data_IF_904911621826
#
_entry.id   IF_904911621826
#
_cell.length_a   1.000
_cell.length_b   1.000
_cell.length_c   1.000
_cell.angle_alpha   90.00
_cell.angle_beta   90.00
_cell.angle_gamma   90.00
#
_symmetry.space_group_name_H-M   'P 1'
#
loop_
_entity.id
_entity.type
_entity.pdbx_description
1 polymer ?
#
# COMPACT_ATOMS: atom_id res chain seq x y z
N UNK A 1 27.40 -4.06 -12.99
CA UNK A 1 26.34 -4.36 -12.52
C UNK A 1 25.33 -6.00 -13.04
N UNK A 2 25.19 -6.78 -12.07
CA UNK A 2 24.13 -7.88 -12.36
C UNK A 2 22.60 -7.51 -13.04
N UNK A 3 22.57 -7.73 -13.92
CA UNK A 3 21.02 -7.80 -14.64
C UNK A 3 20.08 -8.58 -13.41
N UNK A 4 18.59 -8.23 -12.98
CA UNK A 4 18.44 -8.95 -11.97
C UNK A 4 16.73 -8.69 -12.73
N UNK A 5 16.15 -9.54 -12.93
CA UNK A 5 15.10 -10.01 -13.92
C UNK A 5 13.94 -10.23 -12.77
N UNK A 6 12.72 -9.99 -12.89
CA UNK A 6 11.58 -9.81 -11.93
C UNK A 6 10.47 -10.42 -12.84
N UNK A 7 9.27 -11.42 -12.25
CA UNK A 7 8.29 -11.14 -12.92
C UNK A 7 6.99 -10.98 -11.77
N UNK A 8 5.73 -10.34 -12.56
CA UNK A 8 4.37 -10.20 -12.01
C UNK A 8 4.54 -8.87 -11.53
N UNK A 9 3.40 -8.96 -10.50
CA UNK A 9 2.86 -7.61 -10.69
C UNK A 9 3.52 -7.15 -8.86
N UNK A 10 4.30 -8.34 -8.29
CA UNK A 10 5.50 -7.63 -7.28
C UNK A 10 6.93 -6.91 -7.69
N UNK A 11 7.06 -7.58 -8.92
CA UNK A 11 8.11 -7.08 -9.92
C UNK A 11 8.21 -5.87 -10.04
N UNK A 12 6.87 -5.70 -10.66
CA UNK A 12 6.19 -4.38 -11.07
C UNK A 12 6.22 -3.47 -10.21
N UNK A 13 6.32 -3.83 -8.87
CA UNK A 13 5.25 -2.42 -7.78
C UNK A 13 7.26 -2.53 -7.33
N UNK A 14 7.53 -3.26 -6.97
CA UNK A 14 9.21 -2.99 -6.76
C UNK A 14 9.88 -1.96 -7.77
N UNK A 15 9.65 -2.14 -9.25
CA UNK A 15 10.62 -1.59 -10.15
C UNK A 15 9.41 0.10 -9.99
N UNK A 16 8.79 0.01 -10.03
CA UNK A 16 7.36 1.33 -9.84
C UNK A 16 8.03 2.27 -8.54
N UNK A 17 8.67 1.53 -7.35
CA UNK A 17 9.08 2.19 -6.07
C UNK A 17 10.49 2.79 -6.54
N UNK A 18 11.42 2.30 -6.80
CA UNK A 18 12.62 2.61 -7.28
C UNK A 18 12.19 3.55 -8.26
N UNK A 19 11.38 3.52 -9.23
CA UNK A 19 11.77 4.51 -10.49
C UNK A 19 10.74 5.28 -10.59
N UNK A 20 9.77 5.14 -10.45
CA UNK A 20 8.45 6.05 -10.23
C UNK A 20 7.75 6.64 -8.68
N UNK A 21 8.32 6.53 -7.90
CA UNK A 21 8.03 7.05 -6.17
C UNK A 21 7.42 8.09 -6.33
N UNK A 22 8.43 9.01 -7.29
CA UNK A 22 8.09 10.39 -7.73
C UNK A 22 6.48 11.05 -8.04
N UNK A 23 6.71 10.40 -9.24
CA UNK A 23 5.15 10.14 -9.84
C UNK A 23 3.69 9.99 -9.09
N UNK A 24 3.96 9.32 -7.91
CA UNK A 24 2.57 8.48 -7.37
C UNK A 24 2.97 9.76 -6.12
N UNK A 25 3.75 10.72 -5.75
CA UNK A 25 3.87 12.05 -4.79
C UNK A 25 3.27 12.85 -5.61
N UNK A 26 3.31 13.22 -6.87
CA UNK A 26 3.18 14.07 -8.02
C UNK A 26 1.54 14.23 -7.62
N UNK A 27 0.96 12.84 -8.12
CA UNK A 27 0.03 12.47 -8.25
C UNK A 27 -1.20 13.22 -7.29
N UNK A 28 -0.65 13.37 -5.89
CA UNK A 28 -1.22 14.07 -4.79
C UNK A 28 -0.75 15.25 -4.67
N UNK A 29 0.20 16.41 -5.38
CA UNK A 29 0.45 17.62 -5.40
C UNK A 29 1.89 17.69 -4.11
N UNK A 30 2.07 16.53 -3.87
CA UNK A 30 3.66 16.55 -2.57
C UNK A 30 4.69 16.57 -3.54
N UNK A 31 4.95 17.50 -3.33
CA UNK A 31 6.77 17.98 -3.54
C UNK A 31 7.75 17.59 -2.64
N UNK A 32 7.74 16.77 -1.59
CA UNK A 32 8.50 16.31 -1.09
C UNK A 32 9.62 15.10 -1.93
N UNK A 33 10.85 15.60 -1.42
CA UNK A 33 11.97 15.01 -2.22
C UNK A 33 12.07 13.40 -1.55
N UNK A 34 12.49 12.49 -2.72
CA UNK A 34 12.07 11.11 -2.28
C UNK A 34 13.03 10.69 -1.44
N UNK A 35 14.20 11.21 -1.08
CA UNK A 35 15.22 11.35 0.19
C UNK A 35 14.68 11.37 1.53
N UNK A 36 13.62 11.74 1.57
CA UNK A 36 12.59 12.17 2.58
C UNK A 36 11.81 11.34 3.12
N UNK A 37 11.96 10.82 2.40
CA UNK A 37 10.72 9.88 2.44
C UNK A 37 11.00 8.21 3.01
N UNK A 38 10.45 7.37 3.40
CA UNK A 38 10.56 5.95 3.90
C UNK A 38 9.47 5.21 3.43
N UNK A 39 10.08 3.95 2.38
CA UNK A 39 9.42 3.10 1.87
C UNK A 39 8.55 1.64 2.37
N UNK A 40 7.51 0.98 2.70
CA UNK A 40 7.61 -0.24 3.06
C UNK A 40 7.15 -0.82 1.82
N UNK A 41 8.26 -1.80 1.34
CA UNK A 41 7.73 -2.53 0.37
C UNK A 41 7.14 -4.20 0.83
N UNK A 42 5.73 -4.28 0.37
CA UNK A 42 4.92 -5.68 0.84
C UNK A 42 5.51 -5.91 2.59
N UNK A 43 4.90 -4.69 3.32
CA UNK A 43 4.60 -5.10 4.60
C UNK A 43 3.37 -5.78 4.98
N UNK A 44 4.10 -6.93 5.70
CA UNK A 44 3.06 -7.65 6.21
C UNK A 44 2.57 -7.58 7.79
N UNK A 45 1.37 -7.71 8.34
CA UNK A 45 0.96 -7.35 9.45
C UNK A 45 -0.03 -8.66 9.90
N UNK A 46 -0.09 -8.81 8.90
CA UNK A 46 -1.81 -10.29 8.68
C UNK A 46 -1.58 -11.30 7.77
N UNK A 47 -2.17 -12.75 7.93
CA UNK A 47 -2.10 -13.79 7.18
C UNK A 47 -3.18 -14.09 6.05
N UNK A 48 -2.79 -13.96 4.67
CA UNK A 48 -3.74 -14.45 3.69
C UNK A 48 -4.61 -15.21 4.04
N UNK A 49 -4.51 -16.39 5.15
CA UNK A 49 -5.56 -17.87 5.17
C UNK A 49 -6.13 -17.65 5.85
N UNK A 50 -6.24 -16.54 7.26
CA UNK A 50 -6.55 -15.63 8.22
C UNK A 50 -7.53 -14.75 7.86
N UNK A 51 -8.75 -14.74 7.96
CA UNK A 51 -9.75 -13.70 7.61
C UNK A 51 -9.23 -12.07 8.61
N UNK A 52 -7.99 -12.14 8.67
CA UNK A 52 -6.98 -11.16 9.38
C UNK A 52 -6.29 -10.63 8.30
N UNK A 53 -6.31 -9.20 8.28
CA UNK A 53 -5.43 -8.59 7.98
C UNK A 53 -4.27 -8.67 7.18
N UNK A 54 -4.67 -8.62 5.52
CA UNK A 54 -3.30 -9.35 4.63
C UNK A 54 -2.22 -7.98 4.49
N UNK A 55 -1.42 -7.66 3.60
CA UNK A 55 -0.14 -7.14 3.14
C UNK A 55 -0.62 -6.12 2.37
N UNK A 56 0.29 -5.05 2.42
CA UNK A 56 -0.26 -3.99 1.43
C UNK A 56 1.02 -4.33 0.34
N UNK A 57 0.78 -3.88 -1.30
CA UNK A 57 1.93 -3.80 -1.75
C UNK A 57 3.41 -3.00 -1.58
N UNK A 58 2.78 -1.81 -0.85
CA UNK A 58 3.31 -0.83 -0.51
C UNK A 58 2.83 -0.15 0.65
N UNK A 59 3.39 1.04 1.34
CA UNK A 59 3.48 1.82 1.84
C UNK A 59 4.66 3.00 2.06
N UNK A 60 4.20 4.44 1.14
CA UNK A 60 4.98 5.56 1.42
C UNK A 60 4.50 6.57 2.45
N UNK A 61 6.00 6.88 3.31
CA UNK A 61 5.45 7.76 3.64
C UNK A 61 6.09 8.90 4.22
N UNK A 62 5.77 10.33 3.57
CA UNK A 62 6.31 11.35 3.51
C UNK A 62 6.17 12.05 4.40
N UNK A 63 7.05 13.51 4.74
CA UNK A 63 6.49 14.45 6.03
C UNK A 63 5.08 14.61 5.87
N UNK A 64 4.41 14.79 4.98
CA UNK A 64 2.91 15.41 4.33
C UNK A 64 1.61 14.43 4.79
N UNK A 65 2.28 13.27 4.12
CA UNK A 65 1.38 12.05 3.65
C UNK A 65 1.61 10.96 3.52
N UNK A 66 0.83 9.91 4.17
CA UNK A 66 0.86 8.38 4.15
C UNK A 66 -0.04 8.12 3.06
N UNK A 67 0.89 7.26 2.00
CA UNK A 67 0.51 6.58 0.80
C UNK A 67 0.12 5.00 1.11
N UNK A 68 -0.87 4.68 1.06
CA UNK A 68 -1.38 2.83 1.35
C UNK A 68 -1.49 2.69 -0.60
N UNK A 69 -0.57 1.52 -0.86
CA UNK A 69 -0.63 1.02 -2.13
C UNK A 69 -1.35 -0.22 -2.36
N UNK A 70 -1.86 -0.17 -3.05
CA UNK A 70 -2.33 -1.43 -4.02
C UNK A 70 -2.36 -1.47 -5.13
N UNK A 71 -1.72 -2.23 -6.18
CA UNK A 71 -1.04 -2.63 -7.52
C UNK A 71 -2.09 -3.85 -8.00
N UNK A 72 -2.34 -3.10 -9.35
CA UNK A 72 -2.90 -4.22 -10.79
C UNK A 72 -2.09 -4.18 -11.91
N UNK A 73 -2.16 -5.06 -12.21
CA UNK A 73 -1.53 -5.57 -13.43
C UNK A 73 -2.10 -6.01 -14.51
N UNK A 74 -2.35 -5.39 -15.56
CA UNK A 74 -3.35 -5.32 -16.91
C UNK A 74 -3.16 -6.92 -17.57
N UNK A 75 -1.79 -7.54 -17.44
CA UNK A 75 -2.18 -9.12 -18.29
C UNK A 75 -2.85 -9.87 -17.41
N UNK A 76 -3.23 -10.15 -16.50
CA UNK A 76 -4.60 -10.51 -16.11
C UNK A 76 -5.91 -10.77 -16.59
N UNK A 77 -6.44 -11.40 -16.88
CA UNK A 77 -7.57 -11.21 -18.18
C UNK A 77 -8.94 -10.51 -17.43
N UNK A 78 -8.85 -10.89 -16.12
CA UNK A 78 -9.85 -10.36 -15.36
C UNK A 78 -9.68 -8.51 -15.05
N UNK A 79 -8.35 -8.16 -15.44
CA UNK A 79 -7.75 -6.62 -15.06
C UNK A 79 -7.79 -6.15 -16.69
N UNK A 80 -8.40 -6.62 -17.33
CA UNK A 80 -8.89 -5.98 -19.26
C UNK A 80 -9.89 -5.70 -19.23
N UNK A 81 -10.79 -5.68 -18.13
CA UNK A 81 -12.24 -4.64 -18.30
C UNK A 81 -12.35 -3.22 -18.08
N UNK A 82 -13.12 -2.49 -17.92
CA UNK A 82 -13.27 -0.92 -18.24
C UNK A 82 -13.00 -0.47 -16.62
N UNK A 83 -13.17 -1.96 -15.49
CA UNK A 83 -13.39 -1.22 -14.14
C UNK A 83 -12.87 -2.31 -13.69
N UNK A 84 -12.19 -1.82 -12.93
CA UNK A 84 -11.41 -2.88 -12.09
C UNK A 84 -12.15 -2.53 -10.57
N UNK A 85 -12.12 -3.96 -10.03
CA UNK A 85 -13.07 -3.99 -8.79
C UNK A 85 -11.55 -4.37 -7.56
N UNK A 86 -11.88 -3.47 -6.74
CA UNK A 86 -10.70 -3.84 -5.87
C UNK A 86 -11.99 -5.14 -4.73
N UNK A 87 -11.51 -5.97 -4.16
CA UNK A 87 -11.92 -6.58 -3.09
C UNK A 87 -12.30 -6.20 -2.22
N UNK A 88 -13.49 -6.26 -1.12
CA UNK A 88 -13.72 -5.84 -0.09
C UNK A 88 -13.18 -5.83 1.19
N UNK A 89 -12.04 -6.94 1.19
CA UNK A 89 -11.00 -7.09 1.52
C UNK A 89 -10.20 -6.52 2.15
N UNK A 90 -9.66 -5.25 0.32
CA UNK A 90 -8.65 -4.13 0.32
C UNK A 90 -9.15 -3.16 0.48
N UNK A 91 -10.30 -2.87 0.47
CA UNK A 91 -10.84 -1.69 0.83
C UNK A 91 -10.84 -1.26 2.51
N UNK A 92 -11.78 -2.77 3.27
CA UNK A 92 -12.05 -2.69 4.50
C UNK A 92 -10.16 -2.32 5.27
N UNK A 93 -9.30 -3.69 4.33
CA UNK A 93 -7.81 -3.19 5.10
C UNK A 93 -7.04 -1.38 5.39
N UNK A 94 -7.56 -0.56 3.85
CA UNK A 94 -7.19 0.80 3.64
C UNK A 94 -7.74 1.46 5.09
N UNK A 95 -9.07 1.21 5.10
CA UNK A 95 -9.92 1.60 6.22
C UNK A 95 -9.05 1.67 7.30
N UNK A 96 -8.90 0.41 7.96
CA UNK A 96 -8.46 -0.38 9.09
C UNK A 96 -6.99 0.35 9.48
N UNK A 97 -6.48 0.43 8.38
CA UNK A 97 -5.00 0.92 8.45
C UNK A 97 -5.01 2.30 9.15
N UNK A 98 -6.19 3.01 7.91
CA UNK A 98 -5.74 4.47 8.17
C UNK A 98 -6.45 4.91 9.85
N UNK A 99 -7.17 4.21 10.13
CA UNK A 99 -7.69 4.06 11.75
C UNK A 99 -6.74 3.62 12.49
N UNK A 100 -5.77 2.89 12.09
CA UNK A 100 -4.62 2.20 13.14
C UNK A 100 -3.35 3.87 12.90
N UNK A 101 -3.58 4.67 11.79
CA UNK A 101 -2.48 5.87 12.02
C UNK A 101 -3.04 7.10 12.87
N UNK A 102 -4.56 7.05 12.56
CA UNK A 102 -5.42 8.09 13.58
C UNK A 102 -5.44 7.96 14.45
N UNK A 103 -5.38 6.87 15.52
CA UNK A 103 -5.64 6.60 16.62
C UNK A 103 -4.38 5.88 17.41
N UNK A 104 -3.14 5.31 16.70
CA UNK A 104 -2.31 4.97 17.40
C UNK A 104 -0.90 6.20 17.92
N UNK A 105 -0.82 5.76 19.40
CA UNK A 105 0.25 6.79 20.27
C UNK A 105 0.95 5.73 21.14
N UNK A 106 2.11 6.16 21.33
CA UNK A 106 3.33 5.84 21.94
C UNK A 106 2.79 4.82 23.01
N UNK A 107 1.64 4.69 23.91
CA UNK A 107 1.34 4.35 25.54
C UNK A 107 0.39 3.17 24.51
N UNK A 108 -0.04 2.87 23.33
CA UNK A 108 -0.40 1.60 22.77
C UNK A 108 0.88 0.96 22.91
N UNK A 109 1.88 0.91 22.84
CA UNK A 109 3.13 0.17 22.52
C UNK A 109 3.31 -0.87 24.42
N UNK A 110 2.51 -0.52 25.24
CA UNK A 110 2.37 -0.96 26.29
C UNK A 110 1.08 -1.35 26.40
N UNK A 111 -0.05 -0.69 26.29
CA UNK A 111 -1.16 -0.79 26.10
C UNK A 111 -1.71 -1.71 25.35
N UNK A 112 -1.19 -2.64 24.34
CA UNK A 112 -1.63 -3.45 22.69
C UNK A 112 -3.07 -4.08 22.93
N UNK A 113 -3.27 -4.54 24.42
CA UNK A 113 -4.77 -5.63 23.92
C UNK A 113 -5.82 -4.29 24.34
N UNK A 114 -5.85 -2.99 24.91
CA UNK A 114 -6.85 -2.14 24.78
C UNK A 114 -7.24 -1.51 23.53
N UNK A 115 -5.66 -1.27 22.93
CA UNK A 115 -5.94 -1.00 21.89
C UNK A 115 -6.76 -1.44 19.97
N UNK A 116 -6.36 -2.99 20.74
CA UNK A 116 -6.98 -3.86 20.02
C UNK A 116 -8.74 -3.95 20.14
N UNK A 117 -8.58 -4.10 21.12
CA UNK A 117 -10.12 -3.84 21.64
C UNK A 117 -10.82 -3.05 20.84
N UNK A 118 -10.70 -1.68 21.22
CA UNK A 118 -11.21 -0.36 20.55
C UNK A 118 -10.90 -0.54 18.68
N UNK A 119 -10.01 -1.20 18.42
CA UNK A 119 -10.39 -1.42 16.80
C UNK A 119 -11.28 -2.36 16.71
N UNK A 120 -11.56 -3.32 17.49
CA UNK A 120 -12.76 -4.28 17.39
C UNK A 120 -14.36 -3.71 17.21
N UNK A 121 -14.60 -2.64 18.57
CA UNK A 121 -15.43 -1.99 18.49
C UNK A 121 -15.96 -1.27 17.48
N UNK A 122 -14.53 -0.74 16.81
CA UNK A 122 -14.77 -0.26 15.78
C UNK A 122 -15.36 -0.81 14.34
N UNK A 123 -14.60 -1.64 14.28
CA UNK A 123 -14.81 -3.09 13.73
C UNK A 123 -15.65 -4.06 13.48
N UNK A 124 -16.64 -3.94 14.09
CA UNK A 124 -17.85 -4.95 14.36
C UNK A 124 -17.49 -6.32 13.99
N UNK A 125 -17.84 -5.98 12.90
CA UNK A 125 -17.70 -7.46 11.84
C UNK A 125 -16.62 -8.14 12.06
N UNK A 126 -15.30 -7.85 12.20
CA UNK A 126 -14.49 -8.06 11.85
C UNK A 126 -13.54 -8.67 13.30
N UNK A 127 -13.52 -9.96 13.44
CA UNK A 127 -12.98 -10.73 14.59
C UNK A 127 -11.71 -10.60 14.88
N UNK A 128 -10.64 -10.18 14.07
CA UNK A 128 -9.55 -10.40 14.27
C UNK A 128 -8.93 -9.12 12.88
N UNK A 129 -8.78 -8.24 13.32
CA UNK A 129 -8.12 -6.87 12.99
C UNK A 129 -6.88 -6.89 13.00
N UNK A 130 -6.41 -6.99 14.48
CA UNK A 130 -5.22 -6.69 14.81
C UNK A 130 -4.68 -8.14 15.18
N UNK A 131 -3.00 -8.33 15.25
CA UNK A 131 -2.30 -9.40 15.79
C UNK A 131 -2.12 -9.48 17.61
N UNK A 132 -2.26 -10.54 17.82
CA UNK A 132 -1.84 -10.21 19.73
C UNK A 132 -0.42 -9.97 19.50
N UNK A 133 -0.37 -9.65 20.82
CA UNK A 133 0.85 -9.16 21.20
C UNK A 133 1.84 -10.12 21.21
N UNK A 134 2.98 -9.67 21.11
CA UNK A 134 4.21 -10.68 21.27
C UNK A 134 4.14 -11.69 19.97
N UNK A 135 3.43 -11.26 19.26
CA UNK A 135 3.93 -12.20 17.54
C UNK A 135 4.39 -11.23 16.91
N UNK A 136 5.01 -12.07 16.13
CA UNK A 136 5.94 -11.20 14.63
C UNK A 136 5.09 -10.27 14.12
N UNK A 137 3.80 -10.39 13.35
CA UNK A 137 2.66 -9.03 13.10
C UNK A 137 2.80 -8.48 13.76
N UNK A 138 2.58 -8.30 14.99
CA UNK A 138 2.39 -7.52 15.95
C UNK A 138 3.41 -6.10 16.20
N UNK A 139 4.65 -6.69 16.32
CA UNK A 139 6.19 -6.43 16.00
C UNK A 139 6.21 -5.62 14.52
N UNK A 140 5.66 -6.03 13.84
CA UNK A 140 5.89 -5.18 12.52
C UNK A 140 5.10 -4.11 12.61
N UNK A 141 3.57 -5.08 12.73
CA UNK A 141 2.22 -3.42 12.68
C UNK A 141 3.40 -2.03 13.44
N UNK A 142 3.30 -2.37 14.92
CA UNK A 142 4.24 -1.63 15.68
C UNK A 142 5.30 -0.65 14.98
N UNK A 143 5.91 -1.59 14.41
CA UNK A 143 7.48 -0.81 13.51
C UNK A 143 6.58 0.34 12.65
N UNK A 144 5.93 -0.19 11.74
CA UNK A 144 5.84 0.67 10.70
C UNK A 144 4.54 1.75 11.08
N UNK A 145 3.67 1.19 11.90
CA UNK A 145 2.90 2.75 12.72
C UNK A 145 3.70 3.94 13.59
N UNK A 146 5.06 3.12 14.38
CA UNK A 146 5.80 3.92 14.67
C UNK A 146 6.52 5.04 14.10
N UNK A 147 7.25 4.13 12.63
CA UNK A 147 8.07 4.60 11.69
C UNK A 147 7.40 6.02 10.90
N UNK A 148 6.09 5.34 10.82
CA UNK A 148 5.12 6.23 9.82
C UNK A 148 4.82 7.68 10.36
N UNK A 149 4.29 7.65 11.74
CA UNK A 149 3.95 8.93 12.96
C UNK A 149 5.07 9.77 12.86
N UNK A 150 6.39 8.77 13.27
CA UNK A 150 7.69 9.48 13.48
C UNK A 150 7.69 10.79 12.53
N UNK A 151 7.25 10.27 11.21
CA UNK A 151 7.92 10.92 10.10
C UNK A 151 7.28 11.41 9.40
N UNK A 152 5.39 11.52 9.69
CA UNK A 152 4.03 12.36 9.11
C UNK A 152 3.50 12.39 10.53
N UNK A 153 3.49 13.87 10.35
CA UNK A 153 2.06 13.94 11.67
C UNK A 153 1.05 14.37 11.03
N UNK A 154 0.07 13.44 11.49
CA UNK A 154 -1.24 13.25 10.90
C UNK A 154 -2.57 13.47 11.83
N UNK A 155 -2.96 14.73 11.11
CA UNK A 155 -3.96 15.73 11.85
C UNK A 155 -5.26 15.17 11.35
N UNK A 156 -5.35 14.36 10.46
CA UNK A 156 -6.47 14.07 9.69
C UNK A 156 -6.72 12.94 8.71
N UNK A 157 -7.61 12.19 8.35
CA UNK A 157 -7.37 11.48 7.01
C UNK A 157 -7.15 11.77 6.10
N UNK A 158 -7.06 13.03 5.68
CA UNK A 158 -6.62 13.64 4.82
C UNK A 158 -5.14 14.22 4.41
N UNK A 159 -4.73 13.51 5.56
CA UNK A 159 -2.98 12.73 5.09
C UNK A 159 -2.97 11.32 5.34
N UNK A 160 -3.67 10.54 4.99
CA UNK A 160 -3.62 9.40 4.21
C UNK A 160 -4.30 9.39 2.86
N UNK A 161 -3.36 8.52 2.22
CA UNK A 161 -4.04 8.42 0.64
C UNK A 161 -3.97 6.87 -0.21
N UNK A 162 -5.05 6.98 -0.12
CA UNK A 162 -5.14 5.04 -0.85
C UNK A 162 -4.90 5.36 -2.32
N UNK A 163 -3.62 4.43 -2.95
CA UNK A 163 -3.42 4.21 -4.10
C UNK A 163 -3.53 3.31 -5.00
N UNK A 164 -4.38 3.33 -5.78
CA UNK A 164 -3.85 1.99 -7.05
C UNK A 164 -3.08 2.43 -8.32
N UNK A 165 -1.47 1.53 -7.90
CA UNK A 165 -1.11 1.47 -9.02
C UNK A 165 -1.59 1.04 -9.86
N UNK A 166 -1.48 1.23 -11.14
CA UNK A 166 -2.69 0.70 -12.40
C UNK A 166 -0.86 -0.04 -13.62
N UNK A 167 -0.77 -0.97 -13.46
CA UNK A 167 0.36 -1.11 -14.59
C UNK A 167 0.00 -1.41 -15.89
N UNK A 168 0.21 -0.84 -17.02
CA UNK A 168 -0.31 -0.77 -18.59
C UNK A 168 1.06 -1.61 -19.54
N UNK A 169 0.59 -2.22 -20.48
CA UNK A 169 1.48 -2.31 -21.71
C UNK A 169 1.45 -1.64 -23.04
N UNK A 170 2.02 -0.42 -22.76
CA UNK A 170 1.38 0.74 -23.41
C UNK A 170 0.47 1.31 -24.03
N UNK A 171 0.10 0.85 -25.56
CA UNK A 171 -1.03 1.81 -26.31
C UNK A 171 -2.75 0.62 -25.89
N UNK A 172 -2.49 -0.19 -24.99
CA UNK A 172 -3.97 -1.22 -24.63
C UNK A 172 -4.19 -0.13 -23.42
N UNK A 173 -3.70 1.03 -22.98
CA UNK A 173 -4.28 1.66 -21.47
C UNK A 173 -5.50 2.58 -22.03
N UNK A 174 -6.47 2.68 -22.96
CA UNK A 174 -7.15 3.85 -23.73
C UNK A 174 -7.77 4.55 -22.51
N UNK A 175 -8.26 3.68 -21.65
CA UNK A 175 -9.26 4.34 -20.32
C UNK A 175 -8.95 3.92 -19.35
N UNK A 176 -8.80 4.81 -18.62
CA UNK A 176 -8.11 4.77 -17.02
C UNK A 176 -9.37 3.92 -16.14
N UNK A 177 -8.94 2.52 -15.83
CA UNK A 177 -10.19 2.08 -14.90
C UNK A 177 -10.45 2.78 -14.28
N UNK A 178 -12.30 2.36 -13.83
CA UNK A 178 -13.10 3.08 -13.00
C UNK A 178 -12.69 2.18 -11.64
N UNK A 179 -12.90 3.36 -10.44
CA UNK A 179 -12.37 2.66 -8.83
C UNK A 179 -12.96 3.21 -8.11
N UNK A 180 -13.29 2.91 -7.28
CA UNK A 180 -14.08 3.50 -5.70
C UNK A 180 -13.25 5.07 -5.51
N UNK A 181 -14.19 5.84 -5.54
CA UNK A 181 -14.01 7.60 -5.26
C UNK A 181 -12.85 7.67 -4.46
N UNK A 182 -13.04 6.65 -3.17
CA UNK A 182 -11.39 6.50 -2.26
C UNK A 182 -10.10 6.18 -2.53
N UNK A 183 -9.94 5.70 -3.66
CA UNK A 183 -8.79 5.48 -4.57
C UNK A 183 -8.47 6.60 -5.35
N UNK A 184 -7.00 7.09 -5.87
CA UNK A 184 -6.81 7.66 -6.44
C UNK A 184 -5.99 6.57 -7.55
N UNK A 185 -5.90 6.29 -8.74
CA UNK A 185 -5.25 5.55 -10.06
C UNK A 185 -3.90 6.52 -10.19
N UNK A 186 -2.78 5.92 -10.43
CA UNK A 186 -1.52 6.06 -10.52
C UNK A 186 -1.11 4.97 -11.85
N UNK A 187 -0.83 5.36 -13.49
CA UNK A 187 -0.94 4.62 -13.84
C UNK A 187 0.44 4.57 -14.60
N UNK A 188 1.38 3.08 -14.70
CA UNK A 188 3.05 3.18 -15.13
C UNK A 188 2.79 2.36 -16.26
N UNK A 189 3.15 2.83 -17.21
CA UNK A 189 3.87 2.07 -18.54
C UNK A 189 4.95 0.95 -18.58
N UNK A 190 4.57 -0.27 -18.27
CA UNK A 190 6.08 -1.22 -18.26
C UNK A 190 5.83 -1.56 -19.77
N UNK A 191 5.76 -1.00 -20.48
CA UNK A 191 6.16 -1.45 -22.20
C UNK A 191 7.41 -1.69 -22.66
N UNK A 192 8.28 -0.39 -22.11
CA UNK A 192 9.93 -0.62 -22.83
C UNK A 192 10.85 -1.42 -21.29
N UNK A 193 10.05 -2.29 -20.35
CA UNK A 193 10.78 -2.58 -19.29
C UNK A 193 10.70 -4.04 -18.93
N UNK A 194 10.20 -4.70 -20.13
CA UNK A 194 10.07 -6.31 -20.44
C UNK A 194 11.19 -6.60 -21.09
N UNK A 195 11.68 -7.77 -20.84
CA UNK A 195 12.38 -8.98 -21.37
C UNK A 195 11.84 -10.03 -21.52
N UNK A 196 11.07 -10.33 -22.85
CA UNK A 196 10.26 -11.52 -22.32
C UNK A 196 9.01 -11.11 -21.42
N UNK A 197 8.36 -11.86 -20.16
CA UNK A 197 7.52 -11.72 -19.45
C UNK A 197 8.26 -11.21 -18.37
N UNK A 198 9.70 -10.97 -17.92
CA UNK A 198 9.88 -10.10 -17.21
C UNK A 198 10.67 -8.88 -17.15
N UNK A 199 10.42 -8.42 -16.15
CA UNK A 199 10.52 -6.77 -15.76
C UNK A 199 12.12 -6.93 -15.34
N UNK A 200 12.76 -5.77 -16.03
CA UNK A 200 14.19 -5.77 -15.78
C UNK A 200 14.24 -4.47 -14.41
N UNK A 201 14.98 -4.83 -13.46
CA UNK A 201 15.13 -4.15 -11.50
C UNK A 201 16.17 -3.78 -11.98
N UNK A 202 17.12 -3.77 -12.48
CA UNK A 202 18.75 -3.32 -12.73
C UNK A 202 17.92 -1.44 -13.18
N UNK A 203 18.31 -0.70 -12.36
CA UNK A 203 18.11 0.91 -13.01
C UNK A 203 19.44 1.50 -11.99
#
# INVERSE_FOLDING_TARGET
MSTILGYGEDALTLWALKQHAAKILKKFQDKTALSKCLTFYRPSFGRRSSSVFGEFDAIIVSPKNVYLIESKWDNLAKHRKDEIKLRQEQELRHEIFSWYLMHWNKKYSEQWESFRENCKSEFKFQRKTMPLKGRLLAANLEFILRESLKRCKINSRNNIKNVLLFFHNGEKCKKLPKISKTFKVVTIDYSKKTKGNFINLSG
#
